data_IF_085146134172
#
_entry.id   IF_085146134172
#
_cell.length_a   1.000
_cell.length_b   1.000
_cell.length_c   1.000
_cell.angle_alpha   90.00
_cell.angle_beta   90.00
_cell.angle_gamma   90.00
#
_symmetry.space_group_name_H-M   'P 1'
#
loop_
_entity.id
_entity.type
_entity.pdbx_description
1 polymer ?
#
# COMPACT_ATOMS: atom_id res chain seq x y z
N UNK A 1 6.11 15.09 -17.99
CA UNK A 1 5.98 13.67 -17.69
C UNK A 1 6.01 12.65 -16.41
N UNK A 2 5.08 11.74 -16.62
CA UNK A 2 4.85 10.76 -14.92
C UNK A 2 6.65 10.29 -14.89
N UNK A 3 6.64 10.42 -13.66
CA UNK A 3 7.91 9.86 -13.08
C UNK A 3 7.75 9.21 -11.93
N UNK A 4 8.19 7.96 -11.59
CA UNK A 4 8.00 7.12 -10.15
C UNK A 4 9.62 6.98 -9.71
N UNK A 5 9.94 7.57 -9.09
CA UNK A 5 11.40 7.87 -8.38
C UNK A 5 11.47 6.85 -6.40
N UNK A 6 12.47 6.33 -6.59
CA UNK A 6 12.36 5.50 -5.22
C UNK A 6 12.81 6.32 -4.36
N UNK A 7 12.33 6.44 -3.25
CA UNK A 7 13.04 6.32 -1.62
C UNK A 7 13.35 5.62 -0.98
N UNK A 8 14.51 6.34 0.11
CA UNK A 8 15.01 5.44 0.69
C UNK A 8 14.17 4.36 1.84
N UNK A 9 12.96 4.60 2.16
CA UNK A 9 11.86 4.13 2.83
C UNK A 9 11.09 2.83 1.56
N UNK A 10 11.29 1.71 2.17
CA UNK A 10 11.00 0.69 1.56
C UNK A 10 9.59 0.78 1.08
N UNK A 11 8.86 0.75 0.35
CA UNK A 11 7.74 0.63 -0.42
C UNK A 11 7.08 1.95 -0.72
N UNK A 12 7.74 3.22 -0.41
CA UNK A 12 7.34 4.69 -0.58
C UNK A 12 8.09 5.05 -1.81
N UNK A 13 7.39 5.99 -2.29
CA UNK A 13 7.91 6.36 -4.15
C UNK A 13 7.65 7.80 -4.14
N UNK A 14 8.18 8.79 -4.77
CA UNK A 14 8.28 9.90 -5.11
C UNK A 14 7.26 9.81 -6.51
N UNK A 15 5.90 10.78 -6.53
CA UNK A 15 5.80 10.27 -7.85
C UNK A 15 5.25 12.03 -8.18
N UNK A 16 6.11 11.92 -9.45
CA UNK A 16 5.65 13.51 -10.29
C UNK A 16 4.90 12.99 -11.49
N UNK A 17 3.71 14.18 -11.57
CA UNK A 17 2.93 14.12 -12.49
C UNK A 17 2.77 15.04 -13.12
N UNK A 18 2.57 15.53 -14.30
CA UNK A 18 2.55 16.70 -14.88
C UNK A 18 1.23 17.39 -14.77
N UNK A 19 0.73 18.29 -14.40
CA UNK A 19 -0.93 19.05 -14.34
C UNK A 19 -0.91 20.09 -15.60
N UNK A 20 -2.51 20.37 -15.59
CA UNK A 20 -2.36 21.32 -16.38
C UNK A 20 -1.58 22.74 -16.52
N UNK A 21 -1.25 22.89 -17.40
CA UNK A 21 0.20 24.35 -17.63
C UNK A 21 1.55 23.79 -17.18
N UNK A 22 2.46 24.77 -16.64
CA UNK A 22 3.63 24.49 -16.04
C UNK A 22 3.54 24.19 -14.52
N UNK A 23 2.78 23.44 -14.04
CA UNK A 23 2.43 23.01 -12.24
C UNK A 23 2.83 21.75 -12.37
N UNK A 24 3.86 20.78 -11.70
CA UNK A 24 3.82 19.73 -11.72
C UNK A 24 3.12 19.29 -10.39
N UNK A 25 2.70 18.29 -10.49
CA UNK A 25 1.93 17.46 -9.24
C UNK A 25 2.81 16.82 -8.48
N UNK A 26 3.55 17.06 -7.13
CA UNK A 26 3.87 16.12 -6.21
C UNK A 26 3.07 15.49 -5.34
N UNK A 27 3.43 14.16 -5.20
CA UNK A 27 2.87 12.95 -4.49
C UNK A 27 3.48 11.74 -4.22
N UNK A 28 3.54 11.28 -3.37
CA UNK A 28 3.74 9.97 -2.43
C UNK A 28 2.91 8.54 -3.05
N UNK A 29 3.04 7.72 -3.35
CA UNK A 29 2.82 6.44 -3.59
C UNK A 29 3.22 5.48 -2.02
N UNK A 30 2.57 5.35 -1.11
CA UNK A 30 2.66 3.98 -0.46
C UNK A 30 2.12 2.80 -0.70
N UNK A 31 2.66 1.51 -0.96
CA UNK A 31 2.83 0.39 -1.33
C UNK A 31 3.62 -0.69 -0.08
N UNK A 32 3.49 -1.38 0.54
CA UNK A 32 4.01 -1.87 1.23
C UNK A 32 4.83 -3.29 0.72
N UNK A 33 5.90 -3.84 0.39
CA UNK A 33 6.47 -4.88 0.24
C UNK A 33 6.42 -6.39 0.80
N UNK A 34 6.02 -6.99 0.09
CA UNK A 34 6.39 -8.83 0.14
C UNK A 34 7.46 -8.78 0.50
N UNK A 35 7.64 -10.10 1.26
CA UNK A 35 9.25 -10.89 1.58
C UNK A 35 10.17 -10.74 0.58
N UNK A 36 9.49 -10.96 -0.98
CA UNK A 36 10.33 -10.81 -2.03
C UNK A 36 10.76 -8.85 -2.67
N UNK A 37 9.91 -8.15 -1.95
CA UNK A 37 10.44 -6.96 -1.90
C UNK A 37 9.47 -6.85 -3.03
N UNK A 38 8.50 -7.16 -3.59
CA UNK A 38 7.37 -6.92 -4.62
C UNK A 38 6.17 -5.99 -3.77
N UNK A 39 5.63 -5.19 -4.52
CA UNK A 39 4.61 -4.36 -4.06
C UNK A 39 3.30 -5.31 -3.82
N UNK A 40 2.76 -5.43 -2.55
CA UNK A 40 1.42 -5.99 -2.02
C UNK A 40 0.57 -5.68 -3.00
N UNK A 41 0.04 -4.60 -3.14
CA UNK A 41 -0.78 -4.24 -4.36
C UNK A 41 -0.28 -3.73 -6.11
N UNK A 42 -1.19 -3.41 -7.00
CA UNK A 42 -0.53 -3.31 -7.84
C UNK A 42 -1.04 -1.74 -8.10
N UNK A 43 -1.16 -1.58 -7.19
CA UNK A 43 -1.14 0.41 -7.39
C UNK A 43 -1.35 0.51 -5.58
N UNK A 44 -0.45 1.40 -5.44
CA UNK A 44 -0.41 2.00 -3.71
C UNK A 44 -1.31 3.11 -3.68
N UNK A 45 -1.44 3.47 -2.73
CA UNK A 45 -1.98 4.29 -1.80
C UNK A 45 -1.33 5.77 -2.26
N UNK A 46 -1.77 6.94 -2.62
CA UNK A 46 -1.58 7.89 -3.18
C UNK A 46 -1.87 9.06 -2.38
N UNK A 47 -0.71 9.63 -2.00
CA UNK A 47 -0.98 10.72 -0.61
C UNK A 47 -0.20 11.89 -1.23
N UNK A 48 -0.63 13.26 -0.92
CA UNK A 48 -0.48 14.64 -1.40
C UNK A 48 -0.26 15.56 -0.36
N UNK A 49 -0.78 14.90 1.00
CA UNK A 49 -0.99 15.98 1.95
C UNK A 49 -0.45 15.01 3.61
N UNK A 50 -0.03 15.76 4.51
CA UNK A 50 0.09 15.08 5.63
C UNK A 50 -1.17 14.55 6.33
N UNK A 51 -2.47 15.20 6.01
CA UNK A 51 -3.53 15.06 7.01
C UNK A 51 -4.39 14.17 6.22
N UNK A 52 -3.50 13.84 4.90
CA UNK A 52 -4.67 12.89 4.27
C UNK A 52 -3.98 11.67 4.76
N UNK A 53 -2.95 11.19 4.77
CA UNK A 53 -2.20 10.29 5.72
C UNK A 53 -2.15 9.54 7.26
N UNK A 54 -2.41 10.98 7.55
CA UNK A 54 -2.74 10.89 9.58
C UNK A 54 -4.33 9.80 9.18
N UNK A 55 -5.12 10.94 7.99
CA UNK A 55 -6.79 9.97 8.09
C UNK A 55 -6.57 8.62 7.95
N UNK A 56 -5.51 8.23 7.26
CA UNK A 56 -6.00 6.89 6.58
C UNK A 56 -5.39 6.34 7.47
N UNK A 57 -4.14 6.44 8.48
CA UNK A 57 -3.52 5.64 9.61
C UNK A 57 -4.89 5.66 10.79
N UNK A 58 -5.89 6.81 10.90
CA UNK A 58 -6.99 6.27 11.66
C UNK A 58 -7.37 5.31 11.24
N UNK A 59 -8.25 5.12 10.35
CA UNK A 59 -8.86 4.46 9.84
C UNK A 59 -8.71 2.75 9.91
N UNK A 60 -7.47 2.84 9.39
CA UNK A 60 -6.17 1.63 9.40
C UNK A 60 -5.86 0.88 10.76
N UNK A 61 -6.05 2.09 11.73
CA UNK A 61 -5.46 1.23 12.99
C UNK A 61 -7.18 1.07 13.80
N UNK A 62 -8.57 0.92 13.12
CA UNK A 62 -9.48 0.94 13.49
C UNK A 62 -9.87 -0.68 14.28
N UNK A 63 -9.92 -1.27 14.93
CA UNK A 63 -10.10 -2.53 15.22
C UNK A 63 -11.02 -3.19 14.71
N UNK A 64 -12.17 -2.92 14.72
CA UNK A 64 -13.51 -3.12 14.39
C UNK A 64 -13.06 -3.60 12.36
N UNK A 65 -11.87 -2.69 11.84
CA UNK A 65 -11.84 -3.11 10.57
C UNK A 65 -10.79 -4.13 10.43
N UNK A 66 -10.28 -4.39 11.81
CA UNK A 66 -9.47 -5.78 11.46
C UNK A 66 -10.09 -6.84 11.66
N UNK A 67 -11.24 -6.74 12.54
CA UNK A 67 -12.14 -8.22 12.93
C UNK A 67 -12.73 -8.62 11.53
N UNK A 68 -13.41 -7.22 10.74
CA UNK A 68 -14.07 -7.14 9.87
C UNK A 68 -13.16 -8.03 8.55
N UNK A 69 -11.83 -7.68 8.49
CA UNK A 69 -10.77 -8.53 7.54
C UNK A 69 -10.81 -10.00 7.91
N UNK A 70 -10.43 -10.18 9.45
CA UNK A 70 -10.43 -11.80 9.96
C UNK A 70 -11.72 -12.36 9.44
N UNK A 71 -12.83 -11.47 9.23
CA UNK A 71 -14.17 -12.39 8.73
C UNK A 71 -14.22 -12.45 7.61
N UNK A 72 -13.44 -11.46 6.44
CA UNK A 72 -13.85 -12.07 4.92
C UNK A 72 -12.78 -12.85 4.62
N UNK A 73 -11.56 -13.27 5.43
CA UNK A 73 -10.58 -14.14 5.31
C UNK A 73 -11.47 -15.16 5.15
N UNK A 74 -12.05 -15.90 6.36
CA UNK A 74 -12.75 -17.03 6.80
C UNK A 74 -13.78 -17.35 6.15
N UNK A 75 -14.26 -16.42 5.17
CA UNK A 75 -14.87 -16.42 4.47
C UNK A 75 -14.46 -16.72 3.00
N UNK A 76 -13.93 -16.29 2.48
CA UNK A 76 -12.77 -16.51 1.61
C UNK A 76 -12.26 -17.46 1.36
N UNK A 77 -12.03 -18.70 2.62
CA UNK A 77 -11.17 -19.95 2.62
C UNK A 77 -9.94 -19.63 2.69
N UNK A 78 -9.28 -18.42 2.83
CA UNK A 78 -8.09 -17.87 2.58
C UNK A 78 -7.30 -17.91 4.40
N UNK A 79 -7.90 -18.41 5.54
CA UNK A 79 -7.25 -18.75 6.81
C UNK A 79 -6.15 -19.83 6.85
N UNK A 80 -6.16 -20.74 5.45
CA UNK A 80 -5.54 -22.10 5.01
C UNK A 80 -4.29 -21.64 4.33
N UNK A 81 -4.21 -20.46 3.76
CA UNK A 81 -3.56 -19.96 2.97
C UNK A 81 -2.09 -19.79 3.70
N UNK A 82 -1.83 -19.11 4.52
CA UNK A 82 -0.53 -19.02 5.75
C UNK A 82 0.51 -20.04 5.76
N UNK A 83 -0.29 -21.47 5.46
CA UNK A 83 0.99 -22.26 5.30
C UNK A 83 1.67 -23.16 4.20
N UNK A 84 1.43 -22.48 3.11
CA UNK A 84 1.79 -22.75 1.76
C UNK A 84 2.96 -21.82 1.59
N UNK A 85 4.10 -22.03 2.43
CA UNK A 85 5.51 -21.85 2.32
C UNK A 85 6.74 -22.13 2.49
N UNK A 86 6.79 -23.85 3.73
CA UNK A 86 7.99 -23.97 3.38
C UNK A 86 7.53 -25.77 3.64
N UNK A 87 7.33 -26.45 2.11
CA UNK A 87 7.68 -27.61 2.63
C UNK A 87 9.24 -27.59 1.04
N UNK A 88 10.16 -27.59 2.38
CA UNK A 88 11.74 -27.76 1.60
C UNK A 88 11.45 -29.81 1.45
N UNK A 89 12.01 -29.89 0.02
CA UNK A 89 11.93 -31.40 -0.53
C UNK A 89 13.84 -31.12 -0.31
#
# INVERSE_FOLDING_TARGET
>A
MYKRVPTSIEGVFLIKAPTRGDQESIMVEINPLDEFGRPIKRRGIFIQQKIQLERFLEVMQESRLMEFMETLDSMAGSAEKEKVGTLEI
#
